data_IF_479887794077
#
_entry.id   IF_479887794077
#
_cell.length_a   1.000
_cell.length_b   1.000
_cell.length_c   1.000
_cell.angle_alpha   90.00
_cell.angle_beta   90.00
_cell.angle_gamma   90.00
#
_symmetry.space_group_name_H-M   'P 1'
#
loop_
_entity.id
_entity.type
_entity.pdbx_description
1 polymer ?
#
# COMPACT_ATOMS: atom_id res chain seq x y z
N UNK A 1 -8.67 -15.54 -2.09
CA UNK A 1 -7.51 -15.11 -1.18
C UNK A 1 -7.45 -13.60 -1.15
N UNK A 2 -8.14 -13.32 -0.07
CA UNK A 2 -8.22 -11.66 0.21
C UNK A 2 -6.78 -10.98 -0.29
N UNK A 3 -6.63 -9.57 -0.90
CA UNK A 3 -5.81 -8.17 -1.54
C UNK A 3 -5.14 -8.36 -0.62
N UNK A 4 -3.82 -8.45 -0.83
CA UNK A 4 -2.39 -7.77 -0.56
C UNK A 4 -2.46 -5.78 -0.54
N UNK A 5 -3.77 -5.51 -0.98
CA UNK A 5 -3.96 -4.44 -0.79
C UNK A 5 -4.98 -4.18 0.60
N UNK A 6 -5.28 -4.53 1.39
CA UNK A 6 -5.68 -4.07 2.52
C UNK A 6 -4.44 -4.03 3.69
N UNK A 7 -3.63 -4.85 3.04
CA UNK A 7 -2.46 -4.98 3.95
C UNK A 7 -1.50 -3.85 3.38
N UNK A 8 -1.28 -3.41 2.23
CA UNK A 8 -0.65 -1.88 1.53
C UNK A 8 -1.14 -0.66 2.56
N UNK A 9 -2.63 -0.60 2.57
CA UNK A 9 -3.40 0.76 3.02
C UNK A 9 -2.90 0.46 4.49
N UNK A 10 -2.62 -0.15 5.19
CA UNK A 10 -2.65 0.13 6.67
C UNK A 10 -0.88 0.02 6.83
N UNK A 11 0.25 -0.84 5.69
CA UNK A 11 1.73 -0.48 5.63
C UNK A 11 1.43 1.21 5.36
N UNK A 12 1.06 1.81 4.48
CA UNK A 12 1.52 2.97 4.22
C UNK A 12 1.21 3.77 4.97
N UNK A 13 -0.38 3.95 6.13
CA UNK A 13 -0.65 4.66 7.16
C UNK A 13 -0.06 4.43 8.34
N UNK A 14 -0.04 3.19 8.50
CA UNK A 14 0.96 3.41 10.16
C UNK A 14 2.19 2.75 10.07
N UNK A 15 3.01 1.86 9.42
CA UNK A 15 4.48 1.77 8.44
C UNK A 15 4.84 2.12 7.78
N UNK A 16 4.34 3.45 6.64
CA UNK A 16 4.80 4.81 5.88
C UNK A 16 5.16 5.62 6.89
N UNK A 17 4.98 5.81 8.21
CA UNK A 17 5.15 6.89 8.70
C UNK A 17 6.47 6.69 9.92
N UNK A 18 6.74 5.30 10.09
CA UNK A 18 7.44 4.76 11.07
C UNK A 18 8.46 3.85 10.89
N UNK A 19 8.91 3.25 10.06
CA UNK A 19 9.85 2.25 9.35
C UNK A 19 10.70 2.91 8.23
N UNK A 20 12.21 3.25 8.48
CA UNK A 20 13.38 2.46 8.69
C UNK A 20 13.51 1.49 7.64
N UNK A 21 13.11 1.85 6.02
CA UNK A 21 13.11 1.09 4.84
C UNK A 21 13.58 1.39 4.03
N UNK A 22 14.82 1.57 3.65
CA UNK A 22 16.05 1.96 2.54
C UNK A 22 15.56 3.26 1.65
N UNK A 23 16.51 3.73 1.16
CA UNK A 23 17.15 4.42 0.58
C UNK A 23 18.08 5.09 0.10
N UNK A 24 19.36 4.41 -0.71
CA UNK A 24 20.09 4.56 -1.64
C UNK A 24 21.59 5.40 -0.39
N UNK A 25 22.94 5.35 -0.76
CA UNK A 25 23.84 5.51 -0.81
C UNK A 25 23.83 6.36 -2.42
N UNK A 26 23.93 7.46 -2.00
CA UNK A 26 25.08 8.47 -3.23
C UNK A 26 26.35 8.41 -2.96
N UNK A 27 27.54 8.08 -3.77
CA UNK A 27 29.29 8.97 -3.43
C UNK A 27 28.80 10.16 -3.60
N UNK A 28 28.91 10.94 -2.08
CA UNK A 28 29.51 12.39 -2.11
C UNK A 28 30.37 12.99 -3.84
N UNK A 29 29.47 13.25 -4.23
CA UNK A 29 30.23 14.67 -5.37
C UNK A 29 30.90 15.67 -4.77
N UNK A 30 32.34 15.80 -4.57
CA UNK A 30 33.01 16.88 -3.68
C UNK A 30 32.87 17.61 -4.86
N UNK A 31 31.59 18.58 -4.47
CA UNK A 31 32.03 20.17 -5.07
C UNK A 31 32.69 21.14 -4.53
N UNK A 32 33.84 21.77 -5.22
CA UNK A 32 34.68 22.69 -4.91
C UNK A 32 34.46 23.73 -3.44
N UNK A 33 35.53 24.05 -2.64
CA UNK A 33 34.72 25.39 -2.38
C UNK A 33 35.06 26.42 -2.38
N UNK A 34 34.08 27.33 -2.23
CA UNK A 34 34.58 28.55 -2.18
C UNK A 34 33.98 28.81 -1.04
N UNK A 35 35.39 29.87 -0.81
CA UNK A 35 34.88 30.67 0.71
C UNK A 35 34.36 31.75 0.26
N UNK A 36 32.89 31.73 1.13
CA UNK A 36 31.97 32.83 1.35
C UNK A 36 31.39 33.05 3.07
N UNK A 37 31.94 33.52 3.45
CA UNK A 37 30.97 34.66 4.81
C UNK A 37 29.94 33.63 5.14
N UNK A 38 30.74 33.39 7.18
CA UNK A 38 30.26 33.07 8.11
C UNK A 38 28.72 33.92 8.80
N UNK A 39 27.60 33.10 8.32
CA UNK A 39 26.49 33.43 9.22
C UNK A 39 26.92 31.96 9.86
N UNK A 40 26.70 32.06 11.48
CA UNK A 40 26.65 30.73 11.88
C UNK A 40 25.25 30.63 11.95
N UNK A 41 24.67 30.24 11.40
CA UNK A 41 23.15 29.39 11.16
C UNK A 41 23.67 28.27 12.08
N UNK A 42 23.27 28.24 13.27
CA UNK A 42 22.88 26.57 13.47
C UNK A 42 23.15 26.06 12.83
N UNK A 43 23.98 24.74 12.59
CA UNK A 43 23.88 23.82 11.37
C UNK A 43 22.58 23.35 11.94
N UNK A 44 21.20 22.97 11.26
CA UNK A 44 20.32 22.12 11.60
C UNK A 44 20.58 20.99 11.72
N UNK A 45 21.08 20.30 12.63
CA UNK A 45 21.40 18.50 12.41
C UNK A 45 20.60 18.08 10.96
N UNK A 46 21.62 17.49 10.25
CA UNK A 46 21.11 17.29 8.96
C UNK A 46 19.48 16.26 8.98
N UNK A 47 18.94 16.98 9.11
CA UNK A 47 17.06 16.74 9.18
C UNK A 47 16.93 15.94 8.36
N UNK A 48 17.27 14.61 8.86
CA UNK A 48 16.85 13.19 8.10
C UNK A 48 15.53 13.00 7.77
N UNK A 49 14.67 13.94 8.26
CA UNK A 49 13.15 13.78 7.38
C UNK A 49 12.86 14.47 6.33
N UNK A 50 12.12 14.05 5.57
CA UNK A 50 11.22 14.39 4.44
C UNK A 50 11.27 15.85 4.20
N UNK A 51 11.95 16.65 3.49
CA UNK A 51 11.51 17.96 2.99
C UNK A 51 10.18 18.14 2.93
N UNK A 52 9.25 19.56 3.53
CA UNK A 52 7.94 20.00 3.20
C UNK A 52 7.68 19.16 1.78
N UNK A 53 8.26 19.55 0.83
CA UNK A 53 7.87 18.93 -0.74
C UNK A 53 7.77 17.46 -0.36
N UNK A 54 8.59 16.75 -0.35
CA UNK A 54 8.71 15.44 -0.31
C UNK A 54 7.13 14.77 0.71
N UNK A 55 7.00 15.18 1.57
CA UNK A 55 6.21 15.20 2.69
C UNK A 55 4.69 15.81 1.88
N UNK A 56 4.64 16.41 1.32
CA UNK A 56 3.56 16.85 0.13
C UNK A 56 3.22 15.60 -0.41
N UNK A 57 4.11 15.44 -1.44
CA UNK A 57 3.82 14.85 -2.52
C UNK A 57 3.80 13.28 -2.20
N UNK A 58 4.36 12.40 -0.85
CA UNK A 58 3.94 11.88 -0.18
C UNK A 58 2.46 11.37 -0.01
N UNK A 59 1.80 12.69 0.82
CA UNK A 59 0.83 12.94 1.18
C UNK A 59 -0.47 12.40 0.10
N UNK A 60 -0.20 13.04 -1.34
CA UNK A 60 -1.12 13.28 -2.35
C UNK A 60 -0.69 11.62 -3.14
N UNK A 61 0.46 11.32 -2.73
CA UNK A 61 0.56 9.68 -3.33
C UNK A 61 -0.57 8.42 -2.14
N UNK A 62 -0.13 8.98 -0.93
CA UNK A 62 -1.12 8.74 -0.24
C UNK A 62 -3.01 8.82 -0.20
N UNK A 63 -2.83 9.61 -0.68
CA UNK A 63 -4.56 9.89 -0.89
C UNK A 63 -4.88 9.27 -2.48
N UNK A 64 -4.14 9.23 -3.30
CA UNK A 64 -4.70 8.63 -4.72
C UNK A 64 -4.85 7.31 -4.09
N UNK A 65 -3.53 6.34 -3.37
CA UNK A 65 -3.85 4.92 -2.81
C UNK A 65 -5.19 4.44 -2.42
N UNK A 66 -5.59 5.68 -1.43
CA UNK A 66 -6.91 5.50 -0.41
C UNK A 66 -7.97 5.27 -1.47
N UNK A 67 -7.93 6.81 -2.19
CA UNK A 67 -9.14 6.57 -3.23
C UNK A 67 -9.25 5.53 -4.82
N UNK A 68 -7.91 4.95 -5.09
CA UNK A 68 -8.01 3.66 -5.75
C UNK A 68 -9.10 2.58 -5.03
N UNK A 69 -9.05 2.13 -3.73
CA UNK A 69 -9.44 1.38 -2.46
C UNK A 69 -10.91 1.57 -2.19
N UNK A 70 -11.26 2.82 -2.01
CA UNK A 70 -12.32 3.67 -0.88
C UNK A 70 -13.11 4.40 -2.32
N UNK A 71 -12.71 4.30 -3.51
CA UNK A 71 -13.80 5.05 -4.92
C UNK A 71 -14.40 6.75 -4.42
N UNK A 72 -13.02 7.19 -4.00
CA UNK A 72 -13.98 8.46 -3.27
C UNK A 72 -14.48 9.41 -5.03
N UNK A 73 -15.52 9.97 -4.38
CA UNK A 73 -16.07 10.92 -5.19
C UNK A 73 -14.87 12.74 -5.43
N UNK A 74 -15.15 13.32 -6.59
CA UNK A 74 -14.35 14.14 -6.39
C UNK A 74 -14.31 15.20 -5.38
N UNK A 75 -15.56 15.33 -4.65
CA UNK A 75 -15.70 16.40 -3.46
C UNK A 75 -14.62 15.58 -2.08
N UNK A 76 -15.05 14.23 -1.77
CA UNK A 76 -14.42 13.40 -0.93
C UNK A 76 -13.12 13.31 -1.07
N UNK A 77 -12.28 13.04 -2.42
CA UNK A 77 -11.21 12.86 -2.69
C UNK A 77 -10.47 14.52 -1.53
N UNK A 78 -10.98 15.36 -2.82
CA UNK A 78 -10.19 16.44 -1.77
C UNK A 78 -10.43 16.88 -0.97
N UNK A 79 -11.36 16.74 -0.10
CA UNK A 79 -11.62 17.00 1.48
C UNK A 79 -10.86 15.87 1.92
N UNK A 80 -10.42 14.37 1.82
CA UNK A 80 -9.40 13.93 2.21
C UNK A 80 -7.79 14.27 2.02
N UNK A 81 -8.23 15.08 1.20
CA UNK A 81 -6.58 15.42 0.48
C UNK A 81 -6.25 16.47 1.50
N UNK A 82 -7.53 17.49 1.70
CA UNK A 82 -6.43 18.81 3.10
C UNK A 82 -6.95 18.08 4.27
N UNK A 83 -7.41 16.78 4.89
CA UNK A 83 -7.41 17.03 5.98
C UNK A 83 -6.25 16.06 6.13
N UNK A 84 -5.85 15.26 5.35
CA UNK A 84 -4.17 14.72 5.49
C UNK A 84 -3.18 15.69 5.29
N UNK A 85 -3.75 16.35 4.88
CA UNK A 85 -2.69 17.61 4.27
C UNK A 85 -1.94 18.10 5.74
N UNK A 86 -3.17 18.77 6.60
CA UNK A 86 -3.18 19.37 7.79
C UNK A 86 -3.00 18.86 8.43
N UNK A 87 -3.65 17.82 8.88
CA UNK A 87 -3.17 17.02 10.14
C UNK A 87 -2.13 16.54 10.34
N UNK A 88 -1.94 15.55 9.50
CA UNK A 88 -0.26 14.87 9.16
C UNK A 88 0.33 16.19 9.18
N UNK A 89 0.92 16.71 8.40
CA UNK A 89 1.53 17.64 9.08
C UNK A 89 1.94 18.64 9.75
N UNK A 90 0.59 18.84 10.35
CA UNK A 90 0.44 19.41 12.13
C UNK A 90 1.23 18.48 13.07
N UNK A 91 0.68 17.07 12.89
CA UNK A 91 1.29 16.05 14.08
C UNK A 91 2.96 15.86 13.78
N UNK A 92 3.59 15.80 12.43
CA UNK A 92 4.68 15.46 12.44
C UNK A 92 5.52 17.23 12.92
N UNK A 93 5.18 18.25 12.73
CA UNK A 93 5.83 19.04 12.76
C UNK A 93 5.82 19.63 14.23
N UNK A 94 4.59 19.10 14.86
CA UNK A 94 4.57 19.02 16.64
C UNK A 94 6.32 18.03 17.24
N UNK A 95 5.94 17.05 16.33
CA UNK A 95 6.78 15.80 16.98
C UNK A 95 7.91 15.86 16.36
N UNK A 96 8.09 16.60 15.29
CA UNK A 96 9.35 16.57 14.60
C UNK A 96 11.17 15.91 15.23
N UNK A 97 11.06 17.08 16.75
CA UNK A 97 12.35 16.87 17.28
C UNK A 97 12.72 15.64 17.97
N UNK A 98 11.31 15.08 18.17
CA UNK A 98 11.61 13.61 19.42
C UNK A 98 11.88 12.75 18.37
N UNK A 99 10.96 12.31 16.93
CA UNK A 99 10.86 11.52 16.29
C UNK A 99 11.96 12.09 15.16
N UNK A 100 12.94 12.51 15.15
CA UNK A 100 13.67 13.05 14.77
C UNK A 100 15.31 12.29 15.68
N UNK A 101 15.34 12.73 16.86
CA UNK A 101 16.17 12.46 17.89
C UNK A 101 16.05 10.54 17.54
N UNK A 102 14.72 9.86 17.70
CA UNK A 102 14.70 8.34 17.77
C UNK A 102 14.99 7.52 16.68
N UNK A 103 15.07 8.23 14.99
CA UNK A 103 15.54 7.87 13.90
C UNK A 103 16.98 8.24 14.24
N UNK A 104 17.63 9.18 14.55
CA UNK A 104 19.14 9.31 14.18
C UNK A 104 19.65 8.42 15.37
N UNK A 105 19.34 8.13 16.12
CA UNK A 105 19.55 7.04 17.66
C UNK A 105 19.33 6.03 16.77
N UNK A 106 18.46 5.05 15.98
CA UNK A 106 18.20 4.00 15.35
C UNK A 106 19.11 3.79 14.37
N UNK A 107 19.13 4.60 13.73
CA UNK A 107 20.28 4.76 12.48
C UNK A 107 21.70 4.33 13.02
N UNK A 108 22.13 5.13 13.75
CA UNK A 108 23.46 5.26 14.39
C UNK A 108 23.62 3.90 15.10
N UNK A 109 22.76 3.02 15.92
CA UNK A 109 22.73 2.02 16.10
C UNK A 109 22.72 0.68 15.05
N UNK A 110 21.85 0.89 14.13
CA UNK A 110 21.86 0.05 12.51
C UNK A 110 23.33 0.38 11.72
N UNK A 111 24.12 1.47 11.87
CA UNK A 111 25.15 1.83 11.14
C UNK A 111 26.21 1.16 11.58
N UNK A 112 26.50 1.49 13.45
CA UNK A 112 27.24 0.46 14.52
C UNK A 112 27.91 -0.97 13.98
N UNK A 113 26.97 -2.12 13.28
CA UNK A 113 26.97 -3.38 12.76
C UNK A 113 26.91 -4.06 13.90
N UNK A 114 27.10 -3.81 14.90
CA UNK A 114 27.02 -3.93 16.62
C UNK A 114 25.53 -3.92 17.50
N UNK A 115 25.08 -5.16 17.52
CA UNK A 115 24.07 -4.87 18.35
C UNK A 115 23.65 -3.78 19.76
N UNK A 116 23.07 -3.43 19.82
CA UNK A 116 23.19 -2.30 21.13
C UNK A 116 22.76 -2.89 22.69
N UNK A 117 23.83 -2.70 23.83
CA UNK A 117 23.21 -3.17 24.48
C UNK A 117 21.87 -3.27 25.31
N UNK A 118 21.48 -3.36 25.97
CA UNK A 118 19.94 -3.50 26.42
C UNK A 118 19.44 -2.52 27.59
N UNK A 119 20.44 -1.41 28.14
CA UNK A 119 20.31 -0.12 28.99
C UNK A 119 19.78 0.56 27.01
N UNK A 120 20.67 0.78 26.11
CA UNK A 120 20.91 1.30 25.35
C UNK A 120 19.13 1.06 24.61
N UNK A 121 18.93 0.37 24.54
CA UNK A 121 17.53 -0.63 24.21
C UNK A 121 16.31 0.24 25.11
N UNK A 122 16.60 0.12 26.27
CA UNK A 122 15.61 0.39 26.89
C UNK A 122 15.46 1.90 26.90
N UNK A 123 16.69 2.97 27.08
CA UNK A 123 16.49 4.24 26.76
C UNK A 123 15.72 4.70 26.11
N UNK A 124 16.37 4.05 24.36
CA UNK A 124 15.05 4.23 23.38
C UNK A 124 13.75 3.90 23.36
N UNK A 125 13.69 2.75 24.09
CA UNK A 125 11.99 2.49 24.23
C UNK A 125 10.72 3.32 25.03
N UNK A 126 11.60 4.02 26.29
CA UNK A 126 11.10 4.66 27.24
C UNK A 126 11.00 5.83 26.20
N UNK A 127 11.16 6.58 25.88
CA UNK A 127 11.25 7.58 24.64
C UNK A 127 10.36 7.40 23.19
N UNK A 128 10.51 6.10 22.85
CA UNK A 128 9.23 6.22 21.87
C UNK A 128 7.96 5.35 22.38
N UNK A 129 7.89 5.03 23.05
CA UNK A 129 6.63 4.45 23.70
C UNK A 129 5.51 5.58 23.54
N UNK A 130 5.87 6.67 24.50
CA UNK A 130 5.14 7.94 24.56
C UNK A 130 4.90 8.29 23.24
N UNK A 131 5.41 8.35 22.20
CA UNK A 131 5.22 8.82 20.63
C UNK A 131 4.38 7.66 19.70
N UNK A 132 4.67 6.91 20.09
CA UNK A 132 3.50 5.32 19.64
C UNK A 132 1.92 5.80 20.15
N UNK A 133 2.03 5.93 21.22
CA UNK A 133 0.66 5.97 21.84
C UNK A 133 -0.19 7.71 21.26
N UNK A 134 0.53 8.81 21.31
CA UNK A 134 0.24 9.85 20.56
C UNK A 134 0.11 9.73 18.97
N UNK A 135 1.09 8.74 18.26
CA UNK A 135 0.31 8.30 17.10
C UNK A 135 -1.00 7.88 17.19
N UNK A 136 -1.37 6.63 17.96
CA UNK A 136 -2.22 5.72 17.85
C UNK A 136 -3.39 6.70 18.25
N UNK A 137 -3.41 7.85 19.00
CA UNK A 137 -4.46 8.87 19.12
C UNK A 137 -5.00 9.53 17.98
N UNK A 138 -3.87 10.16 17.31
CA UNK A 138 -4.02 10.56 16.18
C UNK A 138 -4.74 10.07 15.45
N UNK A 139 -4.45 8.31 14.48
CA UNK A 139 -4.69 7.72 13.83
C UNK A 139 -6.52 7.61 14.10
N UNK A 140 -6.52 7.88 15.47
CA UNK A 140 -8.09 7.66 15.72
C UNK A 140 -8.80 8.89 15.45
N UNK A 141 -7.86 9.92 16.06
CA UNK A 141 -8.46 11.20 15.41
C UNK A 141 -8.79 11.44 13.78
N UNK A 142 -7.76 11.04 13.09
CA UNK A 142 -7.75 10.87 11.72
C UNK A 142 -8.99 10.40 11.11
N UNK A 143 -9.17 9.34 11.32
CA UNK A 143 -9.86 8.37 11.13
C UNK A 143 -11.70 8.82 11.26
N UNK A 144 -11.94 9.83 12.49
CA UNK A 144 -13.12 10.10 12.75
C UNK A 144 -13.56 10.98 11.60
N UNK A 145 -11.70 11.66 11.38
CA UNK A 145 -12.41 12.87 10.42
C UNK A 145 -12.53 12.15 9.11
N UNK A 146 -12.20 11.33 8.62
CA UNK A 146 -12.59 10.28 7.46
C UNK A 146 -14.63 10.02 7.82
N UNK A 147 -14.28 9.54 8.95
CA UNK A 147 -15.95 9.17 8.58
C UNK A 147 -17.19 10.22 8.39
N UNK A 148 -16.60 11.76 8.69
CA UNK A 148 -17.10 12.75 8.24
C UNK A 148 -17.32 13.19 6.95
N UNK A 149 -16.33 12.42 6.18
CA UNK A 149 -16.15 12.60 5.12
C UNK A 149 -17.01 11.39 3.88
N UNK A 150 -16.59 10.34 4.64
CA UNK A 150 -16.69 9.29 3.94
C UNK A 150 -18.63 8.67 3.90
N UNK A 151 -19.46 7.68 2.98
CA UNK A 151 -20.13 7.20 2.85
C UNK A 151 -20.07 5.46 3.78
N UNK A 152 -21.46 5.22 4.51
CA UNK A 152 -21.54 3.89 5.17
C UNK A 152 -20.49 2.54 4.92
N UNK A 153 -20.23 2.85 3.16
CA UNK A 153 -19.21 1.48 3.03
C UNK A 153 -18.15 1.32 3.20
N UNK A 154 -17.56 2.82 3.00
CA UNK A 154 -16.44 3.18 3.14
C UNK A 154 -15.90 3.45 4.50
N UNK A 155 -16.75 4.28 5.71
CA UNK A 155 -17.05 3.75 6.26
C UNK A 155 -16.56 2.65 7.43
N UNK A 156 -17.22 1.39 6.89
CA UNK A 156 -16.93 0.11 7.37
C UNK A 156 -15.38 -0.46 6.95
N UNK A 157 -15.25 0.23 5.48
CA UNK A 157 -13.81 -0.08 5.63
C UNK A 157 -12.63 0.63 6.12
N UNK A 158 -13.15 1.54 6.34
CA UNK A 158 -11.99 2.36 6.97
C UNK A 158 -11.36 1.95 8.60
N UNK A 159 -13.06 1.63 9.16
CA UNK A 159 -13.21 0.76 10.81
C UNK A 159 -12.41 -0.51 10.75
N UNK A 160 -12.50 -1.22 9.67
CA UNK A 160 -12.17 -2.55 9.10
C UNK A 160 -10.40 -2.94 8.95
N UNK A 161 -10.06 -1.28 8.75
CA UNK A 161 -8.33 -0.72 8.48
C UNK A 161 -8.24 -0.89 10.17
N UNK A 162 -8.54 0.55 11.05
CA UNK A 162 -8.36 0.91 11.83
C UNK A 162 -8.22 -0.26 13.05
N UNK A 163 -9.26 -1.73 13.14
CA UNK A 163 -8.95 -2.31 13.52
C UNK A 163 -7.80 -3.12 13.41
N UNK A 164 -7.46 -3.69 12.22
CA UNK A 164 -6.05 -4.11 11.85
C UNK A 164 -5.20 -3.49 12.68
N UNK A 165 -5.12 -2.02 12.54
CA UNK A 165 -3.90 -0.81 13.15
C UNK A 165 -3.67 -0.96 14.43
N UNK A 166 -5.14 -1.51 15.09
CA UNK A 166 -4.84 -1.41 16.69
C UNK A 166 -3.74 -2.64 16.76
N UNK A 167 -4.44 -3.77 16.59
CA UNK A 167 -3.99 -5.15 16.81
C UNK A 167 -1.82 -5.05 16.67
N UNK A 168 -1.60 -3.91 15.59
CA UNK A 168 0.10 -3.56 15.04
C UNK A 168 0.53 -2.53 15.99
N UNK A 169 -0.29 -1.67 16.35
CA UNK A 169 0.21 -0.83 17.93
C UNK A 169 0.36 -1.43 18.82
N UNK A 170 -0.62 -2.38 19.48
CA UNK A 170 -0.64 -3.16 20.64
C UNK A 170 0.55 -4.34 20.69
N UNK A 171 0.90 -4.68 19.64
CA UNK A 171 1.72 -5.07 19.43
C UNK A 171 3.56 -4.82 19.68
N UNK A 172 3.18 -3.11 18.74
CA UNK A 172 4.37 -2.32 18.91
C UNK A 172 4.41 -1.98 20.54
N UNK A 173 3.63 -1.30 20.95
CA UNK A 173 3.39 -0.69 22.64
C UNK A 173 4.07 -2.31 23.30
N UNK A 174 3.77 -3.55 23.52
CA UNK A 174 4.29 -4.85 23.70
C UNK A 174 5.83 -4.87 24.07
N UNK A 175 6.12 -4.46 22.92
CA UNK A 175 7.57 -4.88 22.23
C UNK A 175 8.50 -3.60 22.96
N UNK A 176 7.48 -2.76 22.82
CA UNK A 176 8.56 -1.19 23.59
C UNK A 176 8.69 -1.44 25.14
N UNK A 177 7.31 -1.62 25.81
CA UNK A 177 7.68 -2.12 27.40
C UNK A 177 8.48 -3.09 27.34
N UNK A 178 8.42 -4.31 26.92
CA UNK A 178 9.33 -5.08 26.58
C UNK A 178 11.25 -5.11 27.02
N UNK A 179 11.05 -3.89 25.70
CA UNK A 179 12.40 -3.49 25.86
C UNK A 179 12.55 -2.54 26.79
N UNK A 180 11.90 -0.99 27.11
CA UNK A 180 12.15 -0.59 28.65
C UNK A 180 12.36 -1.06 30.03
N UNK A 181 11.90 -2.08 30.09
CA UNK A 181 11.94 -3.32 30.93
C UNK A 181 13.43 -3.93 30.96
N UNK A 182 14.24 -4.25 29.98
CA UNK A 182 15.79 -4.62 29.70
C UNK A 182 15.17 -5.96 28.98
N UNK A 183 14.04 -6.43 28.58
CA UNK A 183 14.20 -7.26 27.76
C UNK A 183 14.53 -7.30 26.16
N UNK A 184 15.29 -6.55 25.97
CA UNK A 184 15.98 -6.95 24.76
C UNK A 184 16.74 -8.34 24.16
N UNK A 185 16.36 -9.12 23.41
CA UNK A 185 17.32 -10.10 23.23
C UNK A 185 17.95 -9.86 21.34
N UNK A 186 19.34 -9.45 21.58
CA UNK A 186 19.80 -9.29 20.15
C UNK A 186 20.11 -10.73 19.26
N UNK A 187 20.11 -11.37 19.61
CA UNK A 187 19.67 -12.93 19.13
C UNK A 187 18.12 -12.85 18.12
N UNK A 188 17.39 -12.46 19.06
CA UNK A 188 16.10 -12.60 17.91
C UNK A 188 15.82 -11.26 17.65
N UNK A 189 16.67 -10.51 17.92
CA UNK A 189 15.58 -8.57 17.87
C UNK A 189 16.95 -7.87 17.01
N UNK A 190 17.98 -8.16 16.56
CA UNK A 190 18.80 -7.79 16.10
C UNK A 190 18.91 -8.23 14.57
N UNK A 191 19.02 -7.24 13.13
CA UNK A 191 19.45 -7.50 12.19
C UNK A 191 20.29 -8.25 11.91
N UNK A 192 20.87 -7.93 12.73
CA UNK A 192 22.47 -8.78 11.79
C UNK A 192 22.41 -10.33 12.29
N UNK A 193 21.90 -10.53 13.30
CA UNK A 193 22.03 -11.92 14.02
C UNK A 193 21.09 -13.13 12.97
N UNK A 194 21.82 -14.27 13.15
CA UNK A 194 21.03 -15.24 12.04
C UNK A 194 19.93 -15.50 12.60
N UNK A 195 19.74 -15.59 14.02
CA UNK A 195 18.31 -16.18 14.56
C UNK A 195 17.26 -15.15 14.08
N UNK A 196 17.39 -13.85 13.73
CA UNK A 196 17.13 -12.73 13.47
C UNK A 196 15.58 -13.27 13.09
N UNK A 197 16.00 -13.36 11.28
CA UNK A 197 15.04 -13.56 10.21
C UNK A 197 13.99 -14.68 10.42
N UNK A 198 14.39 -15.60 11.05
CA UNK A 198 13.13 -16.84 11.11
C UNK A 198 12.53 -16.10 12.67
N UNK A 199 12.61 -15.42 13.43
CA UNK A 199 12.08 -14.60 14.45
C UNK A 199 10.83 -13.70 14.26
N UNK A 200 11.95 -13.02 12.99
CA UNK A 200 10.88 -11.66 12.72
C UNK A 200 9.99 -12.29 11.49
N UNK A 201 10.09 -13.32 10.55
CA UNK A 201 8.98 -14.19 9.80
C UNK A 201 8.04 -14.73 10.34
N UNK A 202 8.33 -15.26 11.79
CA UNK A 202 7.14 -15.88 12.62
C UNK A 202 6.28 -14.68 13.21
N UNK A 203 7.11 -13.51 13.87
CA UNK A 203 6.56 -12.17 13.98
C UNK A 203 4.92 -11.84 12.80
N UNK A 204 5.81 -11.66 12.02
CA UNK A 204 5.17 -10.84 10.94
C UNK A 204 4.06 -11.98 10.64
N UNK A 205 3.96 -12.84 10.58
CA UNK A 205 3.07 -13.98 10.02
C UNK A 205 1.80 -13.98 11.13
N UNK A 206 2.45 -13.79 12.33
CA UNK A 206 1.36 -13.54 13.28
C UNK A 206 0.75 -12.96 13.58
N UNK A 207 1.13 -12.07 13.63
CA UNK A 207 0.92 -10.25 13.43
C UNK A 207 0.07 -9.86 12.01
N UNK A 208 -0.06 -10.34 10.74
CA UNK A 208 -0.57 -10.40 9.83
C UNK A 208 -1.79 -11.00 10.05
N UNK A 209 -1.68 -12.26 10.46
CA UNK A 209 -2.95 -13.37 10.90
C UNK A 209 -4.04 -13.03 11.81
N UNK A 210 -3.36 -11.99 12.78
CA UNK A 210 -4.05 -11.12 14.08
C UNK A 210 -4.81 -9.95 13.52
N UNK A 211 -3.86 -8.92 12.50
CA UNK A 211 -4.60 -7.88 11.79
C UNK A 211 -5.53 -8.23 10.65
N UNK A 212 -5.55 -9.49 10.01
CA UNK A 212 -6.74 -10.11 9.39
C UNK A 212 -7.75 -9.99 10.30
N UNK A 213 -7.80 -11.30 11.03
CA UNK A 213 -8.88 -11.51 11.94
C UNK A 213 -9.63 -10.53 11.94
N UNK A 214 -8.59 -9.26 13.14
CA UNK A 214 -9.52 -8.36 13.40
C UNK A 214 -9.87 -7.44 12.26
N UNK A 215 -9.74 -7.14 11.36
CA UNK A 215 -10.51 -6.70 10.01
C UNK A 215 -11.87 -7.05 9.98
N UNK A 216 -11.51 -8.68 9.85
CA UNK A 216 -12.78 -9.47 9.04
C UNK A 216 -13.92 -9.20 10.42
N UNK A 217 -13.51 -9.58 11.74
CA UNK A 217 -14.27 -9.42 12.53
C UNK A 217 -15.21 -7.93 12.24
N UNK A 218 -14.53 -6.92 11.94
CA UNK A 218 -15.07 -5.66 12.52
C UNK A 218 -16.21 -5.47 10.40
N UNK A 219 -15.84 -6.07 9.83
CA UNK A 219 -16.72 -5.95 8.56
C UNK A 219 -17.83 -6.98 8.82
N UNK A 220 -17.64 -8.06 9.78
CA UNK A 220 -18.53 -9.09 9.69
C UNK A 220 -20.00 -8.41 10.71
N UNK A 221 -19.39 -7.31 11.79
CA UNK A 221 -20.26 -6.67 13.12
C UNK A 221 -20.80 -5.72 11.66
N UNK A 222 -20.42 -5.04 10.83
CA UNK A 222 -21.47 -4.14 10.04
C UNK A 222 -22.66 -4.64 9.17
N UNK A 223 -21.87 -6.27 8.71
CA UNK A 223 -22.89 -7.08 7.72
C UNK A 223 -23.91 -7.50 8.89
N UNK A 224 -23.69 -7.88 10.46
CA UNK A 224 -24.47 -7.97 10.72
C UNK A 224 -25.47 -6.84 11.34
N UNK A 225 -24.96 -5.93 11.63
CA UNK A 225 -26.03 -4.61 12.07
C UNK A 225 -26.58 -4.66 11.17
N UNK A 226 -26.40 -4.18 10.09
CA UNK A 226 -27.52 -3.89 9.01
C UNK A 226 -28.43 -5.18 8.73
N UNK A 227 -28.37 -6.50 8.90
CA UNK A 227 -29.03 -7.24 8.79
C UNK A 227 -30.09 -7.74 9.53
N UNK A 228 -29.94 -6.59 11.19
CA UNK A 228 -30.82 -6.47 12.00
C UNK A 228 -31.73 -5.58 11.72
N UNK A 229 -31.13 -4.10 10.57
CA UNK A 229 -31.88 -2.94 11.02
C UNK A 229 -32.97 -3.27 10.08
N UNK A 230 -33.42 -3.93 9.07
CA UNK A 230 -34.08 -3.65 7.82
C UNK A 230 -34.68 -4.40 7.47
N UNK A 231 -36.01 -5.02 7.99
CA UNK A 231 -37.48 -5.56 7.73
C UNK A 231 -38.33 -4.85 7.09
N UNK A 232 -38.65 -3.81 5.52
CA UNK A 232 -39.23 -3.18 4.90
C UNK A 232 -40.00 -4.52 4.49
N UNK A 233 -41.50 -4.35 4.82
CA UNK A 233 -41.96 -5.09 4.59
C UNK A 233 -42.53 -4.57 3.50
N UNK A 234 -42.37 -5.25 2.03
CA UNK A 234 -42.45 -4.93 0.67
C UNK A 234 -42.50 -6.10 -0.32
N UNK A 235 -43.94 -6.77 -0.70
CA UNK A 235 -44.58 -7.30 -1.61
C UNK A 235 -44.44 -6.12 -2.46
N UNK A 236 -43.16 -7.07 -3.30
CA UNK A 236 -43.10 -5.99 -4.93
C UNK A 236 -42.11 -7.26 -5.85
N UNK A 237 -43.04 -7.30 -6.77
CA UNK A 237 -42.50 -9.02 -7.69
C UNK A 237 -41.34 -8.36 -8.09
N UNK A 238 -40.36 -8.88 -8.32
CA UNK A 238 -39.03 -8.06 -9.27
C UNK A 238 -39.21 -8.89 -10.36
N UNK A 239 -39.50 -8.13 -11.78
CA UNK A 239 -39.15 -7.79 -12.77
C UNK A 239 -37.59 -7.61 -13.05
N UNK A 240 -37.23 -8.77 -14.05
CA UNK A 240 -35.51 -9.32 -13.67
C UNK A 240 -34.92 -7.73 -14.57
N UNK A 241 -34.55 -7.10 -14.61
CA UNK A 241 -33.55 -6.21 -15.16
C UNK A 241 -32.89 -6.77 -15.91
N UNK A 242 -32.68 -6.66 -17.08
CA UNK A 242 -32.03 -6.92 -18.08
C UNK A 242 -30.34 -5.98 -17.94
N UNK A 243 -29.35 -6.37 -18.16
CA UNK A 243 -27.95 -5.90 -18.11
C UNK A 243 -27.65 -4.92 -19.48
N UNK A 244 -27.32 -4.16 -19.12
CA UNK A 244 -26.75 -3.00 -20.38
C UNK A 244 -26.12 -3.89 -21.32
N UNK A 245 -26.21 -3.01 -22.39
CA UNK A 245 -25.96 -3.63 -23.92
C UNK A 245 -24.64 -2.71 -24.25
N UNK A 246 -23.64 -3.00 -23.74
CA UNK A 246 -22.34 -1.73 -24.54
C UNK A 246 -21.14 -2.14 -23.93
N UNK A 247 -20.82 -3.13 -23.04
CA UNK A 247 -19.28 -3.43 -22.57
C UNK A 247 -19.13 -4.28 -23.75
N UNK A 248 -17.65 -4.05 -24.44
CA UNK A 248 -17.39 -4.93 -25.18
C UNK A 248 -17.26 -6.21 -24.11
N UNK A 249 -17.75 -7.59 -24.32
CA UNK A 249 -17.38 -8.36 -23.78
C UNK A 249 -16.19 -8.68 -23.11
N UNK A 250 -15.79 -8.65 -22.19
CA UNK A 250 -14.32 -9.31 -21.59
C UNK A 250 -14.29 -10.87 -22.15
N UNK A 251 -13.38 -11.38 -23.11
CA UNK A 251 -13.69 -12.54 -23.33
C UNK A 251 -12.94 -13.81 -21.76
N UNK A 252 -12.64 -13.17 -20.99
CA UNK A 252 -12.62 -14.12 -19.77
C UNK A 252 -13.85 -14.25 -19.03
N UNK A 253 -14.62 -13.04 -19.17
CA UNK A 253 -16.15 -13.00 -18.28
C UNK A 253 -17.03 -14.16 -19.19
N UNK A 254 -16.91 -13.89 -20.69
CA UNK A 254 -17.45 -15.30 -21.81
C UNK A 254 -17.35 -16.09 -21.50
N UNK A 255 -16.09 -16.27 -21.19
CA UNK A 255 -15.60 -17.81 -20.71
C UNK A 255 -16.09 -18.63 -19.77
N UNK A 256 -15.94 -17.77 -18.65
CA UNK A 256 -16.39 -18.40 -17.64
C UNK A 256 -18.31 -18.05 -17.87
N UNK A 257 -19.05 -17.81 -18.20
CA UNK A 257 -20.50 -17.93 -18.40
C UNK A 257 -20.63 -18.76 -19.52
N UNK A 258 -19.81 -19.02 -20.46
CA UNK A 258 -19.61 -20.14 -21.37
C UNK A 258 -19.50 -22.06 -20.92
N UNK A 259 -18.80 -21.59 -19.43
CA UNK A 259 -18.17 -23.15 -19.06
C UNK A 259 -19.12 -23.22 -17.68
N UNK A 260 -19.51 -22.02 -17.21
CA UNK A 260 -20.92 -22.42 -16.01
C UNK A 260 -22.27 -23.16 -16.94
N UNK A 261 -22.14 -22.65 -18.32
CA UNK A 261 -23.64 -23.15 -19.01
C UNK A 261 -22.98 -24.54 -19.64
N UNK A 262 -21.58 -24.88 -19.79
CA UNK A 262 -22.17 -25.95 -20.93
C UNK A 262 -21.55 -27.05 -19.72
N UNK A 263 -21.44 -26.89 -18.33
CA UNK A 263 -21.20 -28.05 -17.67
C UNK A 263 -22.70 -27.94 -16.57
N UNK A 264 -23.29 -26.81 -16.68
CA UNK A 264 -24.48 -26.37 -16.19
C UNK A 264 -24.07 -26.71 -14.47
N UNK A 265 -23.82 -26.28 -14.08
CA UNK A 265 -22.93 -26.00 -12.49
C UNK A 265 -23.71 -25.62 -11.46
N UNK A 266 -24.20 -26.35 -10.14
CA UNK A 266 -24.96 -25.40 -8.88
C UNK A 266 -24.50 -24.01 -8.79
N UNK A 267 -25.37 -23.77 -8.02
CA UNK A 267 -25.29 -21.87 -7.99
C UNK A 267 -24.06 -22.17 -7.05
N UNK A 268 -23.60 -23.31 -6.22
CA UNK A 268 -21.89 -23.11 -5.10
C UNK A 268 -20.86 -23.32 -6.23
N UNK A 269 -21.09 -23.76 -7.34
CA UNK A 269 -19.98 -24.35 -7.95
C UNK A 269 -19.68 -22.79 -9.54
N UNK A 270 -21.04 -22.26 -9.06
CA UNK A 270 -20.98 -20.93 -10.32
C UNK A 270 -20.51 -19.98 -9.41
N UNK A 271 -20.68 -19.94 -7.67
CA UNK A 271 -20.21 -18.90 -6.90
C UNK A 271 -18.42 -18.78 -6.78
N UNK A 272 -18.07 -20.10 -7.23
CA UNK A 272 -16.49 -20.63 -6.69
C UNK A 272 -15.99 -20.16 -8.23
N UNK A 273 -16.61 -20.67 -9.64
CA UNK A 273 -16.16 -20.01 -10.93
C UNK A 273 -16.20 -18.51 -11.24
N UNK A 274 -17.25 -17.66 -10.41
CA UNK A 274 -17.11 -16.33 -10.37
C UNK A 274 -16.01 -15.74 -9.28
N UNK A 275 -15.56 -16.53 -8.63
CA UNK A 275 -14.22 -16.06 -6.99
C UNK A 275 -13.01 -16.53 -7.94
N UNK A 276 -13.08 -17.22 -8.82
CA UNK A 276 -11.84 -17.50 -9.68
C UNK A 276 -11.37 -16.92 -10.42
N UNK A 277 -12.67 -16.34 -11.18
CA UNK A 277 -12.82 -15.33 -12.63
C UNK A 277 -12.21 -14.04 -12.01
N UNK A 278 -12.85 -13.86 -10.30
CA UNK A 278 -12.11 -12.60 -10.14
C UNK A 278 -10.86 -12.37 -9.26
N UNK A 279 -10.16 -13.00 -9.46
CA UNK A 279 -9.24 -13.80 -8.96
C UNK A 279 -7.71 -13.17 -9.89
N UNK A 280 -8.58 -13.98 -11.46
CA UNK A 280 -7.08 -13.97 -11.71
C UNK A 280 -7.13 -12.58 -12.99
N UNK A 281 -8.68 -12.00 -13.09
CA UNK A 281 -8.64 -10.96 -13.54
C UNK A 281 -7.77 -10.07 -12.72
N UNK A 282 -8.00 -9.82 -11.78
CA UNK A 282 -7.09 -9.45 -10.43
C UNK A 282 -5.86 -9.33 -10.67
N UNK A 283 -5.30 -10.86 -11.06
CA UNK A 283 -3.66 -10.63 -11.50
C UNK A 283 -2.95 -10.25 -12.82
N UNK A 284 -4.25 -10.53 -13.80
CA UNK A 284 -3.58 -9.72 -15.09
C UNK A 284 -3.96 -8.37 -15.08
N UNK A 285 -5.21 -7.46 -13.82
CA UNK A 285 -4.64 -6.17 -14.02
C UNK A 285 -3.49 -6.12 -13.28
N UNK A 286 -2.91 -6.43 -12.48
CA UNK A 286 -1.66 -6.23 -11.70
C UNK A 286 -0.80 -6.29 -12.48
N UNK A 287 -0.91 -7.17 -13.52
CA UNK A 287 0.22 -7.39 -14.09
C UNK A 287 -0.02 -6.32 -15.34
N UNK A 288 -0.24 -6.13 -15.83
CA UNK A 288 -0.67 -4.56 -16.75
C UNK A 288 -0.68 -3.75 -15.91
N UNK A 289 -1.08 -3.31 -15.06
CA UNK A 289 0.08 -2.39 -14.34
C UNK A 289 1.03 -2.02 -14.21
N UNK A 290 2.06 -2.55 -14.03
CA UNK A 290 3.52 -2.76 -13.86
C UNK A 290 4.21 -2.94 -14.71
N UNK A 291 3.30 -3.18 -16.19
CA UNK A 291 3.88 -3.27 -17.44
C UNK A 291 2.94 -1.74 -18.10
N UNK A 292 2.54 -0.96 -17.36
CA UNK A 292 2.30 0.45 -18.24
C UNK A 292 3.55 1.14 -18.61
N UNK A 293 4.75 1.08 -17.86
CA UNK A 293 5.82 2.07 -18.43
C UNK A 293 6.26 1.10 -19.22
N UNK A 294 6.07 -0.01 -19.93
CA UNK A 294 6.48 -0.76 -21.26
C UNK A 294 5.67 -0.43 -22.11
N UNK A 295 4.81 -0.77 -21.98
CA UNK A 295 3.76 -0.28 -22.83
C UNK A 295 3.97 1.68 -23.40
N UNK A 296 3.83 2.21 -22.89
CA UNK A 296 4.25 3.26 -23.61
C UNK A 296 5.61 3.85 -24.20
N UNK A 297 6.51 2.55 -23.54
CA UNK A 297 7.68 2.58 -24.61
C UNK A 297 7.95 2.19 -25.81
N UNK A 298 6.72 0.89 -25.84
CA UNK A 298 6.02 0.23 -27.30
C UNK A 298 5.70 1.56 -27.69
N UNK A 299 4.84 2.16 -27.58
CA UNK A 299 4.05 3.21 -27.90
C UNK A 299 4.69 4.34 -29.05
N UNK A 300 6.10 4.47 -28.29
CA UNK A 300 7.59 5.22 -28.32
C UNK A 300 7.89 4.98 -29.28
N UNK A 301 7.82 3.88 -29.37
CA UNK A 301 8.76 3.15 -30.69
C UNK A 301 8.21 2.81 -31.82
N UNK A 302 6.49 2.51 -32.00
CA UNK A 302 5.77 2.66 -32.83
C UNK A 302 5.46 4.46 -33.19
N UNK A 303 5.65 5.17 -32.82
CA UNK A 303 5.94 6.44 -33.32
C UNK A 303 7.18 7.05 -33.97
N UNK A 304 8.25 6.09 -33.71
CA UNK A 304 9.30 6.58 -34.02
C UNK A 304 9.56 5.94 -35.48
N UNK A 305 8.91 4.43 -35.43
CA UNK A 305 9.14 3.54 -36.64
C UNK A 305 8.09 4.61 -38.07
N UNK A 306 7.17 5.35 -37.76
CA UNK A 306 6.36 5.59 -38.15
C UNK A 306 7.19 6.56 -39.17
N UNK A 307 7.84 7.46 -38.03
CA UNK A 307 8.76 8.90 -38.36
C UNK A 307 9.81 8.64 -39.09
N UNK A 308 10.84 7.70 -38.73
CA UNK A 308 11.51 6.58 -39.86
C UNK A 308 10.98 6.63 -41.16
N UNK A 309 9.61 6.30 -40.83
CA UNK A 309 9.32 5.77 -42.86
C UNK A 309 8.98 6.70 -43.92
N UNK A 310 8.91 7.91 -42.69
CA UNK A 310 8.08 9.30 -43.80
C UNK A 310 9.64 9.83 -44.03
N UNK A 311 10.75 9.49 -42.94
CA UNK A 311 12.09 9.86 -43.55
C UNK A 311 13.21 9.02 -45.20
N UNK A 312 11.98 8.10 -45.40
CA UNK A 312 12.50 6.62 -46.02
C UNK A 312 14.08 6.06 -45.50
N UNK A 313 13.52 5.94 -44.44
CA UNK A 313 14.22 5.17 -43.75
C UNK A 313 13.89 3.80 -43.45
N UNK A 314 13.41 3.09 -44.14
CA UNK A 314 12.25 1.74 -44.22
C UNK A 314 13.40 0.38 -43.61
N UNK A 315 14.20 0.54 -43.77
CA UNK A 315 15.08 -0.72 -42.78
C UNK A 315 14.73 -0.35 -41.54
N UNK A 316 15.38 1.01 -40.68
CA UNK A 316 15.41 1.12 -39.24
C UNK A 316 13.94 1.27 -39.19
N UNK A 317 13.50 2.00 -39.84
CA UNK A 317 11.33 1.41 -39.23
C UNK A 317 10.84 0.50 -39.15
N UNK A 318 11.42 -0.34 -40.21
CA UNK A 318 11.30 -1.82 -39.95
C UNK A 318 11.36 -2.57 -38.82
N UNK A 319 12.63 -2.44 -38.64
CA UNK A 319 13.62 -2.81 -37.08
C UNK A 319 13.17 -2.26 -35.92
N UNK A 320 12.34 -1.17 -36.05
CA UNK A 320 11.80 -0.59 -34.56
C UNK A 320 10.79 -0.97 -34.58
N UNK A 321 9.63 -0.95 -35.58
CA UNK A 321 8.40 -1.82 -35.61
C UNK A 321 8.72 -3.10 -34.65
N UNK A 322 9.27 -4.23 -35.82
CA UNK A 322 9.77 -5.60 -35.06
C UNK A 322 9.73 -5.89 -33.77
N UNK A 323 10.82 -4.83 -33.19
CA UNK A 323 11.03 -4.54 -31.96
C UNK A 323 10.31 -4.57 -30.79
N UNK A 324 9.19 -3.81 -31.13
CA UNK A 324 8.02 -2.88 -30.64
C UNK A 324 7.15 -4.45 -30.30
N UNK A 325 6.51 -4.69 -31.96
CA UNK A 325 5.99 -5.62 -32.26
C UNK A 325 6.39 -7.55 -31.02
N UNK A 326 7.62 -7.67 -30.94
CA UNK A 326 8.32 -8.67 -29.75
C UNK A 326 7.81 -8.20 -28.67
N UNK A 327 8.20 -6.94 -28.23
CA UNK A 327 7.87 -6.68 -26.56
C UNK A 327 6.06 -6.72 -26.34
N UNK A 328 5.25 -6.55 -27.26
CA UNK A 328 4.01 -6.21 -26.84
C UNK A 328 3.48 -7.88 -27.32
N UNK A 329 4.12 -8.58 -27.69
CA UNK A 329 3.49 -9.59 -28.12
C UNK A 329 4.14 -10.79 -26.47
N UNK A 330 5.13 -10.47 -26.02
CA UNK A 330 5.75 -10.80 -24.43
C UNK A 330 4.22 -10.41 -23.67
N UNK A 331 4.35 -8.98 -23.53
CA UNK A 331 2.73 -9.20 -22.48
C UNK A 331 1.71 -9.60 -22.74
N UNK A 332 1.03 -9.89 -24.47
CA UNK A 332 -0.10 -10.67 -24.85
C UNK A 332 -0.05 -12.40 -24.05
N UNK A 333 1.46 -12.67 -23.86
CA UNK A 333 1.87 -14.12 -23.71
C UNK A 333 1.46 -14.17 -22.58
N UNK A 334 2.29 -13.17 -21.69
CA UNK A 334 1.83 -13.74 -20.13
C UNK A 334 0.48 -13.12 -20.09
N UNK A 335 -0.20 -12.50 -20.53
CA UNK A 335 -1.51 -12.36 -20.24
C UNK A 335 -2.36 -13.71 -20.62
N UNK A 336 -2.38 -14.38 -21.82
CA UNK A 336 -2.64 -15.88 -22.35
C UNK A 336 -2.31 -16.71 -21.14
N UNK A 337 -1.26 -16.52 -20.62
CA UNK A 337 -0.63 -17.82 -19.90
C UNK A 337 -1.32 -17.44 -17.98
N UNK A 338 -2.14 -15.99 -17.68
CA UNK A 338 -2.56 -15.68 -16.78
C UNK A 338 -4.35 -16.38 -17.02
N UNK A 339 -4.42 -16.30 -18.50
CA UNK A 339 -5.72 -16.52 -18.81
C UNK A 339 -5.75 -18.19 -19.11
N UNK A 340 -4.73 -18.96 -19.24
CA UNK A 340 -4.84 -20.26 -19.37
C UNK A 340 -4.74 -21.16 -18.30
N UNK A 341 -4.19 -20.73 -17.14
CA UNK A 341 -4.05 -20.72 -15.25
C UNK A 341 -5.96 -20.70 -14.92
N UNK A 342 -6.38 -20.00 -15.74
CA UNK A 342 -7.95 -19.72 -15.60
C UNK A 342 -8.94 -21.05 -15.72
N UNK A 343 -8.24 -21.53 -17.34
CA UNK A 343 -9.10 -22.28 -17.54
C UNK A 343 -8.87 -24.13 -16.99
N UNK A 344 -7.42 -24.09 -16.10
CA UNK A 344 -7.38 -25.02 -15.43
C UNK A 344 -8.10 -25.37 -14.12
#
# INVERSE_FOLDING_TARGET
MRDGRTLRLLYVIGLGLFPLTVAAQQPARETPKDESAQAQGEEQPLAFFVSPGVLRNGLDRLVDEIDDELEFDDEQYMAVRRLLRERVTGFLQEHHKELNHLANTYFEAYYAGEPPDSVYVADFADRALPQLLEFNEFMHELADGFREICNEDQVAMIDSYMAGFEVAVEAGQERLKAWSEGYFDPETEWRGSPAFRAAELNRKRELENRMVAASRAKIEQYRSGQAAGETPPNDAAADAAKPPAGAADDSWEAYVRAFIARYQLDSEKQQRAWQYHARYAEDRDRYLRRKLDDMSSIERMYAEAIRLEGEQKSDEAARMRARADAEMAKIENNVNEIFERLKE
#
